data_IF_975055983917
#
_entry.id   IF_975055983917
#
_cell.length_a   1.000
_cell.length_b   1.000
_cell.length_c   1.000
_cell.angle_alpha   90.00
_cell.angle_beta   90.00
_cell.angle_gamma   90.00
#
_symmetry.space_group_name_H-M   'P 1'
#
loop_
_entity.id
_entity.type
_entity.pdbx_description
1 polymer ?
#
# COMPACT_ATOMS: atom_id res chain seq x y z
N UNK A 1 16.69 -20.86 -8.27
CA UNK A 1 17.16 -19.45 -7.17
C UNK A 1 15.83 -18.94 -6.73
N UNK A 2 16.47 -19.20 -5.20
CA UNK A 2 15.53 -19.20 -3.98
C UNK A 2 15.29 -17.71 -3.98
N UNK A 3 14.03 -16.93 -4.32
CA UNK A 3 13.93 -15.69 -3.82
C UNK A 3 14.70 -14.96 -2.37
N UNK A 4 15.46 -13.49 -2.71
CA UNK A 4 16.36 -12.63 -1.84
C UNK A 4 14.89 -12.40 -1.03
N UNK A 5 15.89 -12.05 0.51
CA UNK A 5 14.73 -11.81 1.48
C UNK A 5 13.85 -10.73 0.93
N UNK A 6 14.80 -9.24 0.75
CA UNK A 6 13.67 -8.25 0.43
C UNK A 6 12.66 -8.53 -0.65
N UNK A 7 12.71 -9.42 -1.77
CA UNK A 7 11.87 -9.46 -2.29
C UNK A 7 10.81 -10.10 -1.51
N UNK A 8 10.54 -11.15 -0.83
CA UNK A 8 9.92 -11.81 0.61
C UNK A 8 9.07 -10.74 1.41
N UNK A 9 9.54 -10.00 2.07
CA UNK A 9 9.58 -8.77 2.56
C UNK A 9 8.55 -8.02 2.25
N UNK A 10 8.54 -7.15 0.62
CA UNK A 10 7.94 -6.64 -0.39
C UNK A 10 6.65 -7.84 -0.46
N UNK A 11 6.59 -8.38 -1.23
CA UNK A 11 5.94 -9.33 -1.17
C UNK A 11 4.42 -9.67 0.12
N UNK A 12 5.25 -9.63 1.08
CA UNK A 12 4.66 -10.06 2.64
C UNK A 12 3.76 -8.63 2.73
N UNK A 13 4.64 -7.54 2.58
CA UNK A 13 3.92 -5.82 2.95
C UNK A 13 2.43 -5.92 1.72
N UNK A 14 3.13 -6.11 0.63
CA UNK A 14 2.02 -6.00 -0.42
C UNK A 14 0.69 -6.72 -0.17
N UNK A 15 1.41 -8.38 0.27
CA UNK A 15 0.06 -9.31 0.49
C UNK A 15 -0.88 -8.64 1.89
N UNK A 16 -0.23 -8.02 2.71
CA UNK A 16 -0.80 -7.51 4.36
C UNK A 16 -1.63 -6.33 3.81
N UNK A 17 -0.73 -5.75 2.89
CA UNK A 17 -1.70 -4.34 2.72
C UNK A 17 -3.00 -4.22 1.90
N UNK A 18 -2.91 -5.71 0.90
CA UNK A 18 -4.00 -6.05 -0.04
C UNK A 18 -4.90 -6.66 0.88
N UNK A 19 -4.56 -7.79 2.18
CA UNK A 19 -5.65 -7.90 2.79
C UNK A 19 -6.42 -7.11 3.62
N UNK A 20 -5.60 -6.15 3.96
CA UNK A 20 -6.60 -4.85 4.79
C UNK A 20 -7.31 -4.04 3.45
N UNK A 21 -6.67 -3.35 2.47
CA UNK A 21 -7.71 -2.63 1.76
C UNK A 21 -8.46 -3.05 1.22
N UNK A 22 -8.50 -4.36 0.41
CA UNK A 22 -9.86 -4.91 0.35
C UNK A 22 -11.06 -4.92 0.86
N UNK A 23 -11.02 -5.61 2.54
CA UNK A 23 -12.41 -5.10 2.93
C UNK A 23 -12.88 -3.54 3.41
N UNK A 24 -11.57 -2.94 3.76
CA UNK A 24 -12.43 -1.56 4.15
C UNK A 24 -12.38 -0.82 2.23
N UNK A 25 -12.29 -1.46 1.36
CA UNK A 25 -13.08 -0.37 0.29
C UNK A 25 -14.37 -1.18 0.33
N UNK A 26 -14.60 -2.05 0.16
CA UNK A 26 -16.04 -2.85 0.58
C UNK A 26 -16.89 -1.59 1.55
N UNK A 27 -16.28 -2.33 2.38
CA UNK A 27 -16.55 -1.35 3.46
C UNK A 27 -17.23 0.45 3.29
N UNK A 28 -16.42 0.81 2.56
CA UNK A 28 -16.37 2.28 1.98
C UNK A 28 -17.50 2.07 0.81
N UNK A 29 -17.63 1.35 -0.04
CA UNK A 29 -18.25 1.05 -1.23
C UNK A 29 -19.69 1.09 -0.95
N UNK A 30 -20.08 0.53 0.25
CA UNK A 30 -21.60 0.06 0.81
C UNK A 30 -21.87 1.29 1.72
N UNK A 31 -21.40 1.98 2.66
CA UNK A 31 -21.27 3.25 3.19
C UNK A 31 -21.62 4.69 2.34
N UNK A 32 -20.72 4.57 1.43
CA UNK A 32 -21.18 5.74 0.11
C UNK A 32 -22.37 5.57 -0.18
N UNK A 33 -22.96 4.23 -0.82
CA UNK A 33 -24.06 3.63 -1.74
C UNK A 33 -25.50 4.10 -0.46
N UNK A 34 -25.10 3.71 0.28
CA UNK A 34 -26.19 4.12 1.58
C UNK A 34 -26.66 5.97 2.19
N UNK A 35 -25.02 6.31 2.18
CA UNK A 35 -25.01 7.86 2.09
C UNK A 35 -25.67 8.60 1.00
N UNK A 36 -25.83 7.91 -0.25
CA UNK A 36 -26.37 8.76 -1.69
C UNK A 36 -28.17 8.44 -1.49
N UNK A 37 -28.05 6.95 -0.62
CA UNK A 37 -29.64 7.13 -0.96
C UNK A 37 -30.36 7.96 0.40
N UNK A 38 -29.57 8.00 1.25
CA UNK A 38 -29.92 8.80 2.36
C UNK A 38 -30.32 10.41 2.00
N UNK A 39 -29.24 11.15 1.17
CA UNK A 39 -29.16 12.42 1.26
C UNK A 39 -29.10 12.80 -0.65
N UNK A 40 -29.85 12.30 -0.96
CA UNK A 40 -29.80 12.86 -2.44
C UNK A 40 -29.71 14.11 -2.93
N UNK A 41 -30.29 15.23 -2.41
CA UNK A 41 -29.79 16.57 -2.59
C UNK A 41 -28.25 16.77 -2.31
N UNK A 42 -27.41 16.10 -1.68
CA UNK A 42 -26.16 16.19 -1.58
C UNK A 42 -25.67 15.97 -3.05
N UNK A 43 -25.03 17.18 -3.61
CA UNK A 43 -23.98 16.65 -5.12
C UNK A 43 -22.93 16.09 -5.20
N UNK A 44 -23.04 15.06 -3.98
CA UNK A 44 -21.66 14.22 -3.55
C UNK A 44 -21.52 13.25 -4.64
N UNK A 45 -22.37 12.59 -4.87
CA UNK A 45 -22.30 11.66 -5.78
C UNK A 45 -21.10 11.62 -7.02
N UNK A 46 -20.88 12.82 -7.59
CA UNK A 46 -19.53 12.56 -8.43
C UNK A 46 -18.06 12.52 -7.47
N UNK A 47 -17.59 13.02 -6.19
CA UNK A 47 -17.14 13.01 -5.30
C UNK A 47 -16.60 11.08 -5.20
N UNK A 48 -17.78 11.00 -5.08
CA UNK A 48 -17.40 9.28 -3.89
C UNK A 48 -17.60 8.62 -5.48
N UNK A 49 -17.94 8.91 -6.95
CA UNK A 49 -17.72 7.82 -7.99
C UNK A 49 -16.31 7.72 -7.99
N UNK A 50 -15.59 9.32 -8.11
CA UNK A 50 -13.80 9.63 -7.89
C UNK A 50 -13.48 8.48 -7.31
N UNK A 51 -13.21 9.03 -6.21
CA UNK A 51 -13.02 8.70 -4.97
C UNK A 51 -12.67 6.67 -4.72
N UNK A 52 -13.90 6.03 -5.38
CA UNK A 52 -13.80 4.83 -5.81
C UNK A 52 -13.05 4.17 -6.91
N UNK A 53 -13.17 5.05 -8.16
CA UNK A 53 -12.25 4.55 -9.16
C UNK A 53 -10.73 4.78 -8.54
N UNK A 54 -10.27 5.96 -7.48
CA UNK A 54 -9.20 5.92 -7.56
C UNK A 54 -8.64 4.34 -6.75
N UNK A 55 -9.54 4.32 -5.84
CA UNK A 55 -9.76 3.23 -4.82
C UNK A 55 -9.27 1.41 -5.48
N UNK A 56 -10.48 1.47 -6.71
CA UNK A 56 -9.84 0.62 -7.35
C UNK A 56 -8.98 0.14 -8.14
N UNK A 57 -8.94 1.44 -8.69
CA UNK A 57 -7.14 1.52 -9.15
C UNK A 57 -6.25 0.94 -8.99
N UNK A 58 -5.73 1.40 -7.56
CA UNK A 58 -4.78 1.36 -6.81
C UNK A 58 -5.33 -0.45 -5.89
N UNK A 59 -5.85 -0.76 -5.66
CA UNK A 59 -6.21 -2.35 -5.66
C UNK A 59 -5.60 -3.03 -6.90
N UNK A 60 -6.10 -2.50 -8.28
CA UNK A 60 -5.53 -3.39 -9.01
C UNK A 60 -4.08 -3.06 -9.50
N UNK A 61 -3.12 -1.58 -8.95
CA UNK A 61 -1.88 -1.60 -9.14
C UNK A 61 -1.11 -2.62 -8.40
N UNK A 62 -1.61 -2.86 -7.02
CA UNK A 62 -0.99 -3.68 -6.02
C UNK A 62 -1.17 -5.21 -6.07
N UNK A 63 -2.28 -5.51 -6.68
CA UNK A 63 -2.70 -6.86 -6.98
C UNK A 63 -1.41 -7.01 -8.03
N UNK A 64 -1.49 -6.41 -9.02
CA UNK A 64 -0.73 -6.64 -10.68
C UNK A 64 0.26 -6.33 -9.88
N UNK A 65 1.23 -5.43 -9.10
CA UNK A 65 2.53 -5.86 -8.29
C UNK A 65 2.92 -7.26 -7.83
N UNK A 66 2.02 -7.60 -7.09
CA UNK A 66 2.26 -8.85 -6.34
C UNK A 66 2.15 -10.22 -7.47
N UNK A 67 1.61 -10.32 -8.71
CA UNK A 67 1.59 -11.23 -9.53
C UNK A 67 2.43 -10.72 -10.27
N UNK A 68 3.39 -9.99 -10.49
CA UNK A 68 4.17 -9.24 -11.16
C UNK A 68 5.43 -9.70 -10.65
N UNK A 69 5.97 -9.24 -9.24
CA UNK A 69 6.84 -9.73 -8.23
C UNK A 69 6.73 -11.46 -8.04
N UNK A 70 5.60 -12.15 -8.05
CA UNK A 70 5.88 -13.96 -7.93
C UNK A 70 6.32 -13.71 -9.40
N UNK A 71 5.86 -13.79 -10.52
CA UNK A 71 5.98 -14.26 -11.64
C UNK A 71 7.32 -13.31 -12.65
N UNK A 72 8.31 -12.69 -11.58
CA UNK A 72 9.32 -12.28 -12.37
C UNK A 72 9.46 -11.23 -13.79
N UNK A 73 7.81 -10.78 -13.78
CA UNK A 73 8.38 -9.76 -14.76
C UNK A 73 9.22 -8.85 -15.17
N UNK A 74 9.37 -8.04 -15.95
CA UNK A 74 10.70 -7.20 -16.35
C UNK A 74 10.09 -5.75 -15.45
N UNK A 75 8.40 -5.82 -15.43
CA UNK A 75 7.73 -4.78 -14.84
C UNK A 75 7.71 -4.65 -13.26
N UNK A 76 7.71 -5.82 -12.73
CA UNK A 76 7.20 -6.33 -11.23
C UNK A 76 8.14 -5.20 -10.40
N UNK A 77 9.74 -5.04 -10.95
CA UNK A 77 10.15 -4.22 -9.82
C UNK A 77 9.59 -2.81 -9.97
N UNK A 78 9.32 -2.13 -10.73
CA UNK A 78 9.07 -1.16 -11.13
C UNK A 78 7.27 -0.82 -10.36
N UNK A 79 6.70 -1.55 -10.82
CA UNK A 79 5.64 -2.01 -9.97
C UNK A 79 5.02 -1.97 -8.63
N UNK A 80 6.00 -2.80 -8.08
CA UNK A 80 6.12 -2.83 -6.53
C UNK A 80 6.91 -1.55 -5.94
N UNK A 81 8.03 -1.27 -6.70
CA UNK A 81 8.37 0.27 -6.13
C UNK A 81 7.17 1.05 -5.93
N UNK A 82 6.20 1.69 -6.94
CA UNK A 82 5.26 2.45 -7.07
C UNK A 82 4.24 1.73 -6.07
N UNK A 83 3.83 0.72 -6.18
CA UNK A 83 3.11 0.51 -4.81
C UNK A 83 3.69 0.15 -3.40
N UNK A 84 4.77 0.38 -3.10
CA UNK A 84 5.54 0.63 -2.33
C UNK A 84 5.49 2.37 -1.90
N UNK A 85 5.63 3.05 -2.57
CA UNK A 85 5.75 4.66 -2.84
C UNK A 85 3.80 4.98 -2.29
N UNK A 86 2.48 4.10 -3.18
CA UNK A 86 1.41 4.39 -2.87
C UNK A 86 0.98 4.16 -1.46
N UNK A 87 1.58 3.07 -0.79
CA UNK A 87 1.43 2.65 0.59
C UNK A 87 1.78 3.58 1.49
N UNK A 88 3.33 3.74 1.32
CA UNK A 88 4.27 5.06 1.95
C UNK A 88 3.28 6.25 1.85
N UNK A 89 2.76 6.81 1.20
CA UNK A 89 1.90 7.84 0.71
C UNK A 89 0.85 7.68 1.56
N UNK A 90 0.15 6.81 1.38
CA UNK A 90 -0.98 6.50 2.26
C UNK A 90 -0.90 6.91 3.95
N UNK A 91 0.55 5.65 4.23
CA UNK A 91 0.53 6.12 5.55
C UNK A 91 0.77 7.84 6.07
N UNK A 92 0.92 8.38 5.44
CA UNK A 92 1.89 9.29 5.82
C UNK A 92 0.19 10.68 5.74
N UNK A 93 -0.45 10.40 5.01
CA UNK A 93 -1.51 10.95 5.04
C UNK A 93 -2.54 10.51 6.11
N UNK A 94 -2.62 9.53 5.99
CA UNK A 94 -3.66 8.58 7.03
C UNK A 94 -3.17 9.35 8.34
N UNK A 95 -1.92 9.15 8.97
CA UNK A 95 -1.36 9.80 10.24
C UNK A 95 -1.66 11.40 10.56
N UNK A 96 -1.77 12.01 9.27
CA UNK A 96 -2.05 13.71 9.27
C UNK A 96 -3.70 13.71 9.48
N UNK A 97 -4.35 13.02 8.83
CA UNK A 97 -5.50 12.67 8.85
C UNK A 97 -6.35 12.53 10.32
N UNK A 98 -5.83 11.93 10.67
CA UNK A 98 -6.32 11.48 12.04
C UNK A 98 -6.01 12.22 13.33
N UNK A 99 -5.01 13.78 13.43
CA UNK A 99 -5.02 14.69 14.01
C UNK A 99 -6.16 15.31 14.44
N UNK A 100 -7.27 15.24 13.58
CA UNK A 100 -8.28 16.34 14.04
C UNK A 100 -9.73 15.50 14.15
N UNK A 101 -9.32 13.75 14.17
CA UNK A 101 -10.46 13.38 14.70
C UNK A 101 -10.23 12.71 16.05
N UNK A 102 -11.36 13.32 16.85
CA UNK A 102 -11.48 13.23 18.62
C UNK A 102 -12.32 11.74 18.71
N UNK A 103 -11.07 10.61 18.09
CA UNK A 103 -11.37 9.28 18.15
C UNK A 103 -11.54 9.27 19.87
N UNK A 104 -12.63 9.19 20.37
CA UNK A 104 -12.60 8.83 21.91
C UNK A 104 -12.17 7.19 22.39
N UNK A 105 -12.27 6.35 21.42
CA UNK A 105 -12.22 4.95 21.85
C UNK A 105 -10.25 4.93 22.02
N UNK A 106 -9.65 5.93 21.50
CA UNK A 106 -8.43 5.29 21.77
C UNK A 106 -7.13 6.37 22.04
N UNK A 107 -7.86 7.80 22.85
CA UNK A 107 -7.36 8.80 23.52
C UNK A 107 -5.72 7.93 24.54
N UNK A 108 -4.83 7.88 24.01
CA UNK A 108 -3.71 7.88 25.11
C UNK A 108 -3.54 8.66 26.15
N UNK A 109 -4.29 7.67 27.06
CA UNK A 109 -4.05 8.65 29.03
C UNK A 109 -3.11 9.27 29.52
N UNK A 110 -2.02 8.14 29.14
CA UNK A 110 -0.62 8.95 29.91
C UNK A 110 0.31 9.33 28.70
N UNK A 111 1.06 10.19 29.02
CA UNK A 111 2.50 10.97 28.51
C UNK A 111 3.77 9.83 27.70
N UNK A 112 3.67 8.70 28.75
CA UNK A 112 4.10 7.54 28.53
C UNK A 112 3.78 6.92 27.14
N UNK A 113 2.15 6.60 26.95
CA UNK A 113 1.64 5.91 26.26
C UNK A 113 1.79 6.98 24.71
N UNK A 114 1.85 8.26 24.78
CA UNK A 114 1.91 9.42 23.74
C UNK A 114 3.54 9.32 23.33
N UNK A 115 4.33 8.96 23.93
CA UNK A 115 5.55 9.38 23.64
C UNK A 115 5.99 7.93 22.79
N UNK A 116 5.62 7.28 23.54
CA UNK A 116 5.48 5.51 22.69
C UNK A 116 4.68 5.12 21.44
N UNK A 117 3.50 5.86 21.11
CA UNK A 117 2.89 6.05 19.34
C UNK A 117 4.16 6.83 18.57
N UNK A 118 4.71 8.14 19.43
CA UNK A 118 5.33 8.92 18.91
C UNK A 118 6.58 7.86 17.79
N UNK A 119 7.01 7.00 19.09
CA UNK A 119 8.26 6.84 18.80
C UNK A 119 7.88 4.98 17.95
N UNK A 120 6.85 4.84 18.04
CA UNK A 120 6.44 3.72 16.85
C UNK A 120 5.98 4.18 15.58
N UNK A 121 5.55 5.12 15.30
CA UNK A 121 5.28 5.81 14.04
C UNK A 121 6.38 6.17 13.29
N UNK A 122 7.63 6.53 14.45
CA UNK A 122 8.98 7.02 13.69
C UNK A 122 9.93 5.93 13.56
N UNK A 123 9.99 4.73 13.97
CA UNK A 123 10.25 3.90 13.81
C UNK A 123 9.60 2.99 12.71
N UNK A 124 8.37 2.75 12.14
CA UNK A 124 7.17 2.64 11.18
C UNK A 124 8.02 3.47 10.29
N UNK A 125 7.81 4.70 10.34
CA UNK A 125 8.92 5.42 8.71
C UNK A 125 9.78 5.06 8.23
N UNK A 126 10.52 4.86 9.27
CA UNK A 126 11.82 4.50 9.06
C UNK A 126 12.55 3.30 8.73
N UNK A 127 11.56 2.37 9.44
CA UNK A 127 12.03 1.02 8.63
C UNK A 127 11.38 0.75 7.61
N UNK A 128 10.03 1.25 6.73
CA UNK A 128 9.51 1.40 5.35
C UNK A 128 9.98 2.37 4.42
N UNK A 129 11.16 3.02 4.55
CA UNK A 129 11.77 4.13 4.30
C UNK A 129 13.13 3.35 3.71
N UNK A 130 13.91 2.44 4.78
CA UNK A 130 14.56 1.45 4.49
C UNK A 130 14.58 0.22 3.56
N UNK A 131 13.32 -0.36 4.08
CA UNK A 131 12.82 -1.24 2.97
C UNK A 131 12.79 -0.71 1.38
N UNK A 132 12.03 0.41 0.73
CA UNK A 132 12.13 1.38 -0.33
C UNK A 132 13.51 1.13 -0.43
N UNK A 133 14.47 1.76 0.04
CA UNK A 133 15.92 2.02 -0.22
C UNK A 133 16.10 0.66 -1.08
N UNK A 134 16.22 -0.50 0.20
CA UNK A 134 17.09 -1.60 0.07
C UNK A 134 16.96 -2.38 -1.29
N UNK A 135 15.26 -2.04 -1.20
CA UNK A 135 14.45 -3.13 -2.14
C UNK A 135 14.88 -2.14 -3.82
N UNK A 136 14.87 -1.25 -4.05
CA UNK A 136 15.29 -0.33 -4.94
C UNK A 136 17.28 -0.40 -5.47
N UNK A 137 17.63 -0.48 -4.75
CA UNK A 137 18.89 -0.19 -5.02
C UNK A 137 19.72 -1.77 -4.59
N UNK A 138 19.42 -2.55 -4.19
CA UNK A 138 19.51 -3.99 -3.78
C UNK A 138 20.55 -4.47 -4.96
N UNK A 139 21.20 -5.15 -5.25
CA UNK A 139 22.00 -5.89 -6.50
C UNK A 139 21.04 -7.70 -6.49
N UNK A 140 20.66 -7.74 -5.31
CA UNK A 140 19.99 -9.19 -5.18
C UNK A 140 18.90 -8.83 -5.63
N UNK A 141 17.89 -7.64 -5.33
CA UNK A 141 16.78 -7.47 -6.04
C UNK A 141 16.78 -7.64 -7.64
N UNK A 142 17.96 -6.48 -7.82
CA UNK A 142 18.06 -6.41 -9.23
C UNK A 142 18.45 -7.48 -10.13
N UNK A 143 19.00 -8.46 -10.05
CA UNK A 143 19.29 -9.71 -10.15
C UNK A 143 18.30 -10.95 -10.44
N UNK A 144 17.40 -10.63 -9.47
CA UNK A 144 16.25 -11.40 -9.18
C UNK A 144 14.90 -11.50 -10.74
N UNK A 145 14.98 -10.02 -11.29
CA UNK A 145 14.33 -9.44 -12.28
C UNK A 145 14.90 -9.69 -13.72
N UNK A 146 16.06 -9.30 -13.42
CA UNK A 146 16.88 -9.93 -14.88
C UNK A 146 17.09 -10.86 -15.21
N UNK A 147 16.97 -12.08 -14.52
CA UNK A 147 17.12 -13.52 -15.15
C UNK A 147 16.05 -14.18 -15.70
N UNK A 148 14.58 -13.79 -15.77
CA UNK A 148 13.69 -14.11 -16.65
C UNK A 148 13.64 -13.78 -18.00
N UNK A 149 13.96 -12.16 -17.98
CA UNK A 149 14.40 -11.38 -18.91
C UNK A 149 15.53 -11.82 -20.12
N UNK A 150 16.56 -12.67 -19.63
CA UNK A 150 17.57 -13.39 -20.24
C UNK A 150 16.55 -14.59 -21.04
N UNK A 151 16.07 -15.23 -20.60
CA UNK A 151 15.71 -16.66 -20.61
C UNK A 151 14.49 -15.87 -22.15
N UNK A 152 13.28 -15.36 -21.86
CA UNK A 152 12.63 -15.23 -22.97
C UNK A 152 13.45 -14.47 -24.17
N UNK A 153 14.71 -14.17 -23.96
CA UNK A 153 15.13 -13.47 -25.23
C UNK A 153 15.66 -14.20 -26.15
N UNK A 154 16.29 -15.53 -25.44
CA UNK A 154 16.87 -16.57 -26.58
C UNK A 154 15.48 -17.44 -27.57
N UNK A 155 14.35 -17.35 -26.66
CA UNK A 155 13.11 -17.90 -27.63
C UNK A 155 12.29 -17.38 -28.27
N UNK A 156 12.89 -15.95 -28.84
CA UNK A 156 11.94 -15.33 -29.66
C UNK A 156 13.18 -15.02 -30.80
#
# INVERSE_FOLDING_TARGET
MKRPLCVWCVLFILMLFILFFIPLNIHALFSSIALINKYPSLNITMYLIVEFIIRVVIAIVMIWAVVSVFKRKKLGRPLASLSLIIIFSMMIYAHNSASDSSNLLFTLDNDAQRAGAYLADLIEVLLFAILLFRFNLSHASKKYFTKESSIKRIDT
#
